data_IF_214458306094
#
_entry.id   IF_214458306094
#
_cell.length_a   1.000
_cell.length_b   1.000
_cell.length_c   1.000
_cell.angle_alpha   90.00
_cell.angle_beta   90.00
_cell.angle_gamma   90.00
#
_symmetry.space_group_name_H-M   'P 1'
#
loop_
_entity.id
_entity.type
_entity.pdbx_description
1 polymer ?
#
# COMPACT_ATOMS: atom_id res chain seq x y z
N UNK A 1 22.47 -2.27 1.99
CA UNK A 1 21.34 -3.40 2.11
C UNK A 1 20.28 -2.61 3.03
N UNK A 2 19.26 -2.05 2.42
CA UNK A 2 18.02 -1.34 3.39
C UNK A 2 17.02 -2.96 3.40
N UNK A 3 17.19 -4.16 4.14
CA UNK A 3 16.32 -5.04 4.24
C UNK A 3 15.02 -4.81 4.66
N UNK A 4 14.38 -3.76 4.63
CA UNK A 4 13.42 -3.03 5.93
C UNK A 4 12.97 -2.41 5.62
N UNK A 5 11.35 -1.70 5.21
CA UNK A 5 10.80 -0.85 5.17
C UNK A 5 9.85 -0.65 6.21
N UNK A 6 9.74 0.41 6.90
CA UNK A 6 8.64 0.76 7.62
C UNK A 6 7.88 1.14 7.21
N UNK A 7 6.53 0.94 7.56
CA UNK A 7 5.36 1.66 6.93
C UNK A 7 3.91 1.83 7.95
N UNK A 8 3.87 2.86 8.20
CA UNK A 8 2.66 3.42 9.51
C UNK A 8 1.01 2.73 8.50
N UNK A 9 0.72 1.89 8.74
CA UNK A 9 -0.36 1.45 8.31
C UNK A 9 -1.30 2.31 9.32
N UNK A 10 -3.13 2.28 9.19
CA UNK A 10 -3.97 3.19 9.45
C UNK A 10 -4.37 1.27 10.20
N UNK A 11 -4.97 1.68 11.14
CA UNK A 11 -5.85 0.47 12.53
C UNK A 11 -6.32 -0.41 11.12
N UNK A 12 -7.71 0.11 10.44
CA UNK A 12 -8.65 -0.68 9.21
C UNK A 12 -7.85 -1.45 8.59
N UNK A 13 -6.51 -0.70 7.78
CA UNK A 13 -5.48 -1.05 6.68
C UNK A 13 -5.11 -2.37 7.43
N UNK A 14 -4.89 -2.28 8.41
CA UNK A 14 -3.65 -2.78 9.41
C UNK A 14 -4.08 -4.21 9.61
N UNK A 15 -5.82 -4.46 10.43
CA UNK A 15 -6.67 -5.39 10.23
C UNK A 15 -6.90 -6.26 8.85
N UNK A 16 -7.40 -5.75 7.72
CA UNK A 16 -7.89 -6.05 6.67
C UNK A 16 -6.37 -6.62 6.01
N UNK A 17 -5.12 -6.07 6.15
CA UNK A 17 -4.13 -7.18 5.66
C UNK A 17 -3.68 -8.69 7.05
N UNK A 18 -3.76 -8.32 7.68
CA UNK A 18 -3.90 -9.17 9.06
C UNK A 18 -5.01 -10.36 8.39
N UNK A 19 -5.85 -9.86 8.44
CA UNK A 19 -7.28 -10.91 7.91
C UNK A 19 -6.88 -11.49 6.73
N UNK A 20 -5.96 -10.99 5.88
CA UNK A 20 -5.74 -11.61 4.50
C UNK A 20 -4.33 -12.51 4.72
N UNK A 21 -3.73 -12.36 5.60
CA UNK A 21 -2.15 -13.05 5.18
C UNK A 21 -3.10 -13.95 6.64
N UNK A 22 -3.87 -13.94 7.54
CA UNK A 22 -4.67 -15.19 7.91
C UNK A 22 -4.82 -16.22 6.83
N UNK A 23 -6.05 -15.59 5.94
CA UNK A 23 -6.68 -16.71 4.96
C UNK A 23 -5.09 -17.38 3.77
N UNK A 24 -4.26 -16.50 3.55
CA UNK A 24 -3.83 -17.15 2.14
C UNK A 24 -2.43 -18.34 3.15
N UNK A 25 -2.78 -18.43 4.85
CA UNK A 25 -1.21 -18.72 5.42
C UNK A 25 0.18 -17.92 5.63
N UNK A 26 0.16 -16.33 5.19
CA UNK A 26 1.18 -15.66 5.26
C UNK A 26 1.66 -14.88 6.79
N UNK A 27 2.51 -14.30 6.37
CA UNK A 27 2.79 -13.23 6.86
C UNK A 27 2.18 -11.86 6.43
N UNK A 28 1.32 -11.13 7.71
CA UNK A 28 0.67 -9.63 7.20
C UNK A 28 2.41 -9.08 5.66
N UNK A 29 3.76 -8.70 6.48
CA UNK A 29 4.94 -8.36 5.47
C UNK A 29 4.59 -8.88 4.56
N UNK A 30 4.13 -10.10 4.01
CA UNK A 30 4.42 -10.76 2.77
C UNK A 30 3.63 -10.61 1.63
N UNK A 31 1.89 -10.38 2.86
CA UNK A 31 1.06 -9.61 1.91
C UNK A 31 0.95 -8.42 1.51
N UNK A 32 1.63 -7.71 2.20
CA UNK A 32 1.34 -6.32 1.25
C UNK A 32 2.52 -6.38 0.69
N UNK A 33 3.44 -6.99 0.68
CA UNK A 33 5.03 -6.82 -0.64
C UNK A 33 4.07 -7.24 -1.86
N UNK A 34 3.37 -8.73 -1.55
CA UNK A 34 3.08 -9.24 -3.00
C UNK A 34 2.14 -8.33 -3.68
N UNK A 35 1.14 -7.57 -2.62
CA UNK A 35 0.60 -6.30 -3.43
C UNK A 35 1.17 -5.04 -3.86
N UNK A 36 1.99 -4.62 -3.57
CA UNK A 36 2.66 -3.72 -3.73
C UNK A 36 3.85 -4.09 -5.35
N UNK A 37 4.09 -5.66 -5.06
CA UNK A 37 4.74 -5.89 -6.52
C UNK A 37 3.30 -6.61 -7.47
N UNK A 38 2.79 -6.52 -7.28
CA UNK A 38 1.59 -6.91 -8.23
C UNK A 38 1.12 -5.42 -8.80
N UNK A 39 1.14 -4.82 -8.18
CA UNK A 39 0.42 -2.91 -7.88
C UNK A 39 1.64 -2.75 -9.52
N UNK A 40 2.76 -2.46 -8.86
CA UNK A 40 3.84 -1.55 -9.83
C UNK A 40 4.20 -2.49 -10.74
N UNK A 41 3.52 -4.30 -11.10
CA UNK A 41 3.90 -4.51 -12.84
C UNK A 41 2.49 -4.09 -13.57
N UNK A 42 1.56 -4.19 -12.75
CA UNK A 42 -0.07 -3.91 -13.27
C UNK A 42 0.40 -2.50 -14.08
N UNK A 43 1.12 -1.68 -13.37
CA UNK A 43 1.43 -0.18 -13.66
C UNK A 43 2.68 -0.02 -14.27
N UNK A 44 3.20 -1.14 -14.77
CA UNK A 44 4.44 -1.25 -15.77
C UNK A 44 3.70 -1.68 -16.86
N UNK A 45 2.51 -1.78 -17.00
CA UNK A 45 2.03 -2.66 -18.32
C UNK A 45 0.83 -1.51 -18.79
N UNK A 46 1.06 -0.58 -18.25
CA UNK A 46 0.38 0.76 -18.88
C UNK A 46 2.26 1.68 -18.87
N UNK A 47 2.03 2.23 -20.32
CA UNK A 47 2.73 3.08 -20.60
C UNK A 47 2.14 4.16 -19.84
N UNK A 48 3.01 5.79 -19.63
CA UNK A 48 2.78 6.86 -19.19
C UNK A 48 1.54 7.38 -20.13
N UNK A 49 0.98 7.15 -19.53
CA UNK A 49 -0.39 6.95 -20.30
C UNK A 49 -2.06 7.54 -19.16
N UNK A 50 -1.76 8.80 -18.29
CA UNK A 50 -2.93 8.75 -18.10
C UNK A 50 -3.59 8.24 -16.47
N UNK A 51 -4.01 9.10 -15.51
CA UNK A 51 -4.77 8.56 -14.63
C UNK A 51 -6.03 8.14 -15.38
N UNK A 52 -7.09 6.82 -15.84
CA UNK A 52 -8.15 6.80 -16.18
C UNK A 52 -8.97 6.78 -14.97
N UNK A 53 -9.58 8.26 -15.15
CA UNK A 53 -10.62 8.70 -14.67
C UNK A 53 -11.57 8.17 -14.72
N UNK A 54 -12.15 7.04 -13.97
CA UNK A 54 -13.26 6.05 -13.57
C UNK A 54 -14.06 7.14 -12.61
N UNK A 55 -14.14 8.24 -12.93
CA UNK A 55 -15.78 9.09 -12.43
C UNK A 55 -16.78 8.42 -12.63
N UNK A 56 -17.40 7.40 -11.98
CA UNK A 56 -18.59 7.19 -11.82
C UNK A 56 -18.86 6.49 -10.06
N UNK A 57 -19.45 7.34 -9.54
CA UNK A 57 -20.85 7.07 -8.44
C UNK A 57 -19.96 6.44 -7.81
N UNK A 58 -20.12 6.89 -6.42
CA UNK A 58 -20.41 6.45 -5.10
C UNK A 58 -19.53 6.31 -4.13
N UNK A 59 -19.21 7.36 -3.38
CA UNK A 59 -19.10 7.61 -1.77
C UNK A 59 -17.03 7.73 -1.81
N UNK A 60 -16.80 8.76 -1.36
CA UNK A 60 -15.75 9.30 -0.40
C UNK A 60 -15.72 8.17 0.46
N UNK A 61 -14.48 7.14 0.55
CA UNK A 61 -14.52 6.31 1.69
C UNK A 61 -14.65 7.75 3.00
N UNK A 62 -15.46 7.69 3.34
CA UNK A 62 -15.68 8.52 4.85
C UNK A 62 -15.00 7.64 5.49
N UNK A 63 -13.85 7.71 5.52
CA UNK A 63 -12.76 7.37 6.98
C UNK A 63 -13.41 8.22 8.12
N UNK A 64 -14.45 8.14 8.22
CA UNK A 64 -15.93 8.54 9.18
C UNK A 64 -14.42 8.80 10.59
N UNK A 65 -14.04 10.07 11.37
CA UNK A 65 -14.77 10.42 12.54
C UNK A 65 -15.17 9.60 13.68
N UNK A 66 -14.29 8.91 13.96
CA UNK A 66 -14.21 7.97 15.29
C UNK A 66 -13.56 8.21 15.93
N UNK A 67 -13.29 8.69 16.96
CA UNK A 67 -12.38 9.32 17.80
C UNK A 67 -12.31 8.34 19.29
N UNK A 68 -12.16 6.86 18.53
CA UNK A 68 -10.70 5.98 18.91
C UNK A 68 -9.40 6.61 18.58
N UNK A 69 -8.38 6.40 18.82
CA UNK A 69 -6.95 6.77 18.48
C UNK A 69 -6.23 5.67 17.71
N UNK A 70 -6.65 6.00 16.39
CA UNK A 70 -6.16 5.37 14.86
C UNK A 70 -4.68 4.46 15.59
N UNK A 71 -4.86 3.38 15.93
CA UNK A 71 -3.20 2.69 16.84
C UNK A 71 -2.59 2.88 15.23
N UNK A 72 -2.64 3.62 14.66
CA UNK A 72 -1.13 3.79 13.64
C UNK A 72 -0.21 2.75 14.25
N UNK A 73 -0.24 1.60 13.20
CA UNK A 73 0.78 0.38 13.56
C UNK A 73 1.63 0.21 12.44
N UNK A 74 3.03 0.45 12.73
CA UNK A 74 3.76 0.32 11.95
C UNK A 74 4.25 -1.17 11.81
N UNK A 75 4.08 -1.62 10.18
CA UNK A 75 4.24 -3.15 9.51
C UNK A 75 5.74 -2.64 9.23
N UNK A 76 6.18 -3.60 9.78
CA UNK A 76 7.58 -4.05 8.77
C UNK A 76 8.11 -4.66 7.79
N UNK A 77 8.11 -4.03 6.73
CA UNK A 77 7.95 -5.10 5.61
C UNK A 77 9.87 -5.62 5.87
N UNK A 78 9.82 -6.54 5.76
CA UNK A 78 11.15 -7.71 5.67
C UNK A 78 11.40 -8.12 4.52
N UNK A 79 12.31 -7.78 3.81
CA UNK A 79 13.07 -8.28 2.79
C UNK A 79 12.52 -7.89 1.71
N UNK A 80 11.98 -6.34 1.70
CA UNK A 80 12.00 -5.33 0.49
C UNK A 80 13.14 -5.84 -0.44
N UNK A 81 13.17 -6.24 -1.43
CA UNK A 81 14.18 -5.68 -3.19
C UNK A 81 14.50 -4.82 -3.53
N UNK A 82 15.46 -4.41 -3.59
CA UNK A 82 16.18 -3.38 -3.64
C UNK A 82 15.76 -2.61 -5.18
N UNK A 83 14.86 -3.25 -5.90
CA UNK A 83 14.42 -3.14 -7.28
C UNK A 83 13.27 -2.79 -6.40
N UNK A 84 12.42 -3.35 -5.51
CA UNK A 84 11.05 -2.40 -5.78
C UNK A 84 10.91 -1.43 -4.26
N UNK A 85 11.92 -1.30 -4.01
CA UNK A 85 12.23 0.16 -3.01
C UNK A 85 12.42 1.02 -3.96
N UNK A 86 13.37 0.68 -4.49
CA UNK A 86 13.70 1.71 -5.84
C UNK A 86 12.65 2.04 -6.82
N UNK A 87 11.76 1.31 -7.15
CA UNK A 87 10.74 1.96 -7.86
C UNK A 87 9.67 2.72 -7.08
N UNK A 88 9.58 2.29 -6.03
CA UNK A 88 8.15 3.04 -5.01
C UNK A 88 8.92 4.64 -5.03
N UNK A 89 10.89 4.48 -4.39
CA UNK A 89 10.79 5.80 -4.37
C UNK A 89 10.86 6.82 -5.34
N UNK A 90 11.40 6.24 -6.81
CA UNK A 90 10.97 6.45 -7.97
C UNK A 90 9.37 7.67 -8.28
N UNK A 91 8.21 6.29 -8.14
CA UNK A 91 7.11 6.58 -8.45
C UNK A 91 6.71 7.40 -7.31
N UNK A 92 7.06 7.01 -5.85
CA UNK A 92 6.17 8.78 -5.23
C UNK A 92 7.02 9.61 -5.23
N UNK A 93 8.63 9.67 -5.43
CA UNK A 93 8.95 11.07 -6.28
C UNK A 93 8.09 11.94 -7.18
N UNK A 94 7.69 11.08 -8.10
CA UNK A 94 7.26 11.61 -9.44
C UNK A 94 5.67 11.96 -9.24
N UNK A 95 4.71 11.31 -8.13
CA UNK A 95 3.64 11.77 -7.38
C UNK A 95 3.91 12.75 -6.43
N UNK A 96 4.94 13.38 -5.91
CA UNK A 96 5.61 14.18 -5.04
C UNK A 96 4.99 13.85 -3.22
N UNK A 97 5.07 12.41 -2.79
CA UNK A 97 4.31 11.75 -2.02
C UNK A 97 5.58 11.25 -1.37
N UNK A 98 5.69 10.67 0.07
CA UNK A 98 6.60 9.92 0.70
C UNK A 98 6.59 8.72 0.11
N UNK A 99 7.48 7.97 0.35
CA UNK A 99 7.23 6.37 0.04
C UNK A 99 6.00 5.74 0.93
N UNK A 100 6.58 6.26 1.79
CA UNK A 100 5.10 5.59 3.34
C UNK A 100 3.49 6.12 2.51
N UNK A 101 3.55 7.21 2.51
CA UNK A 101 1.97 7.76 2.02
C UNK A 101 1.58 7.11 0.70
N UNK A 102 2.73 6.99 -0.34
CA UNK A 102 2.70 5.94 -1.83
C UNK A 102 1.61 4.47 -1.22
N UNK A 103 3.16 3.85 -0.57
CA UNK A 103 2.60 2.98 0.05
C UNK A 103 1.28 2.43 0.68
N UNK A 104 0.77 3.60 1.29
CA UNK A 104 -0.56 3.48 2.02
C UNK A 104 -1.90 3.90 0.58
N UNK A 105 -1.48 4.81 -0.41
CA UNK A 105 -1.87 5.06 -1.45
C UNK A 105 -2.73 3.27 -2.34
N UNK A 106 -1.56 3.12 -2.66
CA UNK A 106 -1.72 1.62 -3.35
C UNK A 106 -2.11 0.64 -2.65
N UNK A 107 -2.22 0.62 -1.04
CA UNK A 107 -2.96 0.01 -0.32
C UNK A 107 -4.36 -0.16 0.03
N UNK A 108 -4.51 1.53 -0.10
CA UNK A 108 -5.94 2.07 0.38
C UNK A 108 -6.68 1.86 -0.89
N UNK A 109 -5.95 1.49 -2.48
CA UNK A 109 -6.80 0.78 -3.67
C UNK A 109 -7.08 0.16 -3.83
N UNK A 110 -6.24 -1.11 -2.93
CA UNK A 110 -6.75 -2.51 -3.31
C UNK A 110 -7.37 -2.73 -1.72
N UNK A 111 -8.84 -3.10 -2.17
CA UNK A 111 -9.70 -3.77 -1.69
C UNK A 111 -9.03 -5.44 -1.05
N UNK A 112 -9.02 -5.48 0.42
CA UNK A 112 -8.39 -6.85 0.88
C UNK A 112 -9.29 -7.75 1.22
#
# INVERSE_FOLDING_TARGET
MRDQLSVRLPHELNAAVAERAKRDARRPSDVVRLALQAYLRESDSDGPGRPDRAREGGGTPAWGDSGSPATERTILLRHVPEELYRALKERAARERLSVSDYVLDILARRQF
#
